data_IF_611075514767
#
_entry.id   IF_611075514767
#
_cell.length_a   1.000
_cell.length_b   1.000
_cell.length_c   1.000
_cell.angle_alpha   90.00
_cell.angle_beta   90.00
_cell.angle_gamma   90.00
#
_symmetry.space_group_name_H-M   'P 1'
#
loop_
_entity.id
_entity.type
_entity.pdbx_description
1 polymer ?
#
# COMPACT_ATOMS: atom_id res chain seq x y z
N UNK A 1 -7.43 22.27 8.28
CA UNK A 1 -8.44 20.87 8.67
C UNK A 1 -8.42 19.95 7.79
N UNK A 2 -8.33 19.90 6.60
CA UNK A 2 -8.75 19.29 5.74
C UNK A 2 -7.38 17.73 5.71
N UNK A 3 -6.45 18.45 5.81
CA UNK A 3 -5.15 16.90 6.32
C UNK A 3 -5.13 16.29 7.58
N UNK A 4 -6.31 16.82 8.67
CA UNK A 4 -6.54 15.94 9.38
C UNK A 4 -7.71 15.25 9.44
N UNK A 5 -8.82 15.76 9.00
CA UNK A 5 -9.82 14.95 8.13
C UNK A 5 -9.60 13.68 7.66
N UNK A 6 -8.44 13.53 6.58
CA UNK A 6 -8.23 12.95 5.26
C UNK A 6 -7.30 12.00 6.36
N UNK A 7 -6.23 11.55 7.21
CA UNK A 7 -5.84 11.20 8.09
C UNK A 7 -6.44 10.12 8.92
N UNK A 8 -7.67 10.29 9.66
CA UNK A 8 -9.03 9.86 10.68
C UNK A 8 -9.37 9.60 9.66
N UNK A 9 -10.20 9.63 8.43
CA UNK A 9 -10.81 9.07 7.56
C UNK A 9 -9.93 8.02 7.17
N UNK A 10 -8.72 8.18 6.64
CA UNK A 10 -7.78 6.88 6.09
C UNK A 10 -7.56 5.91 6.98
N UNK A 11 -7.02 6.45 8.42
CA UNK A 11 -6.83 5.28 9.32
C UNK A 11 -7.91 4.73 9.58
N UNK A 12 -9.36 5.09 9.76
CA UNK A 12 -10.36 4.46 10.35
C UNK A 12 -11.13 3.61 8.90
N UNK A 13 -10.96 3.82 7.74
CA UNK A 13 -10.93 2.69 6.84
C UNK A 13 -10.14 1.82 6.76
N UNK A 14 -8.83 1.84 6.71
CA UNK A 14 -7.73 1.13 7.33
C UNK A 14 -7.90 -0.26 8.16
N UNK A 15 -8.58 0.04 9.02
CA UNK A 15 -8.81 -0.54 10.59
C UNK A 15 -10.32 -1.30 9.90
N UNK A 16 -11.15 -0.72 9.55
CA UNK A 16 -12.33 -1.53 9.13
C UNK A 16 -12.05 -2.96 7.99
N UNK A 17 -10.92 -2.39 7.00
CA UNK A 17 -10.40 -3.59 5.95
C UNK A 17 -9.65 -4.62 6.82
N UNK A 18 -8.71 -4.01 7.54
CA UNK A 18 -7.96 -5.25 8.31
C UNK A 18 -8.83 -5.97 9.31
N UNK A 19 -9.91 -5.27 9.62
CA UNK A 19 -10.89 -6.06 10.79
C UNK A 19 -11.49 -7.25 9.74
N UNK A 20 -11.79 -6.85 8.62
CA UNK A 20 -12.56 -7.63 7.54
C UNK A 20 -11.57 -8.58 7.24
N UNK A 21 -10.82 -8.31 7.01
CA UNK A 21 -9.44 -9.60 6.51
C UNK A 21 -8.94 -10.40 7.35
N UNK A 22 -9.05 -10.10 8.78
CA UNK A 22 -8.98 -10.95 9.71
C UNK A 22 -9.91 -11.83 10.02
N UNK A 23 -11.09 -11.14 10.07
CA UNK A 23 -12.21 -12.46 10.00
C UNK A 23 -13.05 -13.19 9.00
N UNK A 24 -12.13 -12.45 7.80
CA UNK A 24 -12.28 -13.52 6.50
C UNK A 24 -11.87 -14.72 6.59
N UNK A 25 -12.71 -16.03 5.95
CA UNK A 25 -12.40 -17.36 6.33
C UNK A 25 -11.48 -17.44 5.18
N UNK A 26 -9.88 -17.42 5.60
CA UNK A 26 -9.21 -18.01 4.55
C UNK A 26 -9.23 -19.60 3.59
N UNK A 27 -9.63 -19.62 2.63
CA UNK A 27 -9.35 -20.70 1.65
C UNK A 27 -7.81 -20.43 1.60
N UNK A 28 -7.36 -21.24 1.94
CA UNK A 28 -5.72 -22.26 1.67
C UNK A 28 -6.05 -22.50 -0.14
N UNK A 29 -5.75 -21.50 -0.95
CA UNK A 29 -5.56 -21.53 -2.05
C UNK A 29 -4.18 -22.26 -1.79
N UNK A 30 -4.23 -23.73 -2.84
CA UNK A 30 -2.89 -24.71 -2.94
C UNK A 30 -1.44 -23.82 -2.69
N UNK A 31 -1.03 -24.34 -1.93
CA UNK A 31 0.78 -23.90 -1.55
C UNK A 31 1.37 -23.74 -3.39
N UNK A 32 1.07 -23.14 -3.90
CA UNK A 32 1.98 -22.54 -5.03
C UNK A 32 3.31 -22.72 -4.79
N UNK A 33 4.41 -23.15 -5.36
CA UNK A 33 5.45 -22.90 -4.72
C UNK A 33 6.21 -21.28 -4.96
N UNK A 34 6.64 -20.98 -3.88
CA UNK A 34 6.76 -19.28 -4.12
C UNK A 34 8.62 -19.50 -3.85
N UNK A 35 9.04 -18.81 -4.67
CA UNK A 35 10.73 -18.28 -4.12
C UNK A 35 10.81 -17.74 -2.66
N UNK A 36 11.56 -18.79 -1.72
CA UNK A 36 11.46 -17.74 -0.19
C UNK A 36 11.72 -16.57 0.09
N UNK A 37 12.68 -16.29 -1.12
CA UNK A 37 13.11 -14.84 -1.11
C UNK A 37 12.07 -13.93 -1.64
N UNK A 38 11.72 -14.37 -2.21
CA UNK A 38 10.54 -13.27 -2.86
C UNK A 38 9.18 -13.34 -1.65
N UNK A 39 8.81 -14.01 -1.40
CA UNK A 39 8.06 -14.52 0.05
C UNK A 39 8.42 -13.79 0.63
N UNK A 40 9.61 -13.76 1.51
CA UNK A 40 10.65 -12.96 2.27
C UNK A 40 10.04 -11.28 2.02
N UNK A 41 10.42 -11.09 0.77
CA UNK A 41 10.70 -9.64 0.37
C UNK A 41 9.44 -8.91 0.21
N UNK A 42 7.73 -9.74 0.07
CA UNK A 42 7.03 -9.40 0.21
C UNK A 42 6.22 -9.16 1.70
N UNK A 43 6.67 -9.76 2.16
CA UNK A 43 6.42 -9.66 3.54
C UNK A 43 7.35 -8.74 3.96
N UNK A 44 8.71 -8.58 4.46
CA UNK A 44 8.86 -7.42 4.80
C UNK A 44 8.93 -6.10 4.28
N UNK A 45 8.43 -5.81 2.90
CA UNK A 45 7.70 -4.70 2.23
C UNK A 45 6.50 -4.40 2.56
N UNK A 46 5.43 -5.48 3.04
CA UNK A 46 4.34 -5.15 3.22
C UNK A 46 4.28 -4.66 4.93
N UNK A 47 4.83 -5.17 5.49
CA UNK A 47 4.90 -4.28 7.03
C UNK A 47 5.48 -3.34 7.04
N UNK A 48 6.34 -3.09 6.23
CA UNK A 48 7.42 -1.94 5.94
C UNK A 48 6.48 -0.89 5.66
N UNK A 49 5.83 -0.87 4.42
CA UNK A 49 4.93 0.28 3.88
C UNK A 49 3.73 0.17 5.07
N UNK A 50 3.45 -0.81 5.86
CA UNK A 50 2.46 -0.74 6.66
C UNK A 50 2.56 0.23 7.68
N UNK A 51 3.59 0.10 8.45
CA UNK A 51 4.47 0.78 9.16
C UNK A 51 4.31 2.56 8.68
N UNK A 52 5.42 2.92 7.50
CA UNK A 52 5.31 4.29 7.40
C UNK A 52 4.10 4.44 7.10
N UNK A 53 3.20 4.30 6.03
CA UNK A 53 1.77 4.68 5.78
C UNK A 53 1.07 5.07 6.85
N UNK A 54 1.25 4.25 8.04
CA UNK A 54 0.29 4.61 8.77
C UNK A 54 0.98 5.56 9.66
N UNK A 55 2.49 5.55 9.61
CA UNK A 55 2.95 7.23 10.22
C UNK A 55 2.54 8.37 9.24
N UNK A 56 2.41 8.17 8.28
CA UNK A 56 2.29 9.20 7.79
C UNK A 56 0.83 9.93 7.92
N UNK A 57 -0.39 8.69 7.85
CA UNK A 57 -1.48 9.41 8.31
C UNK A 57 -1.55 9.60 10.13
N UNK A 58 -0.85 9.39 10.78
CA UNK A 58 -1.06 9.44 11.83
C UNK A 58 0.03 10.95 12.08
N UNK A 59 1.22 11.19 11.76
CA UNK A 59 1.46 12.71 11.02
C UNK A 59 0.37 14.13 10.32
N UNK A 60 -0.52 13.20 9.69
CA UNK A 60 -1.56 13.98 8.95
C UNK A 60 -2.34 14.33 10.00
N UNK A 61 -2.73 13.41 11.28
CA UNK A 61 -3.41 13.74 12.33
C UNK A 61 -2.81 15.04 13.48
N UNK A 62 -1.62 14.65 13.41
CA UNK A 62 -0.94 16.40 14.26
C UNK A 62 0.01 17.07 13.27
N UNK A 63 -0.97 17.39 12.47
CA UNK A 63 -0.86 18.81 11.19
C UNK A 63 0.80 18.33 11.06
N UNK A 64 1.64 17.18 11.47
CA UNK A 64 3.56 17.53 10.82
C UNK A 64 3.10 16.60 9.82
N UNK A 65 3.58 16.79 8.37
CA UNK A 65 3.74 16.60 7.05
C UNK A 65 5.43 15.89 7.28
N UNK A 66 5.44 14.31 7.83
CA UNK A 66 6.43 13.54 6.99
C UNK A 66 6.60 13.31 5.98
N UNK A 67 7.62 14.13 5.42
CA UNK A 67 7.36 14.21 3.87
C UNK A 67 8.19 12.76 3.54
N UNK A 68 9.62 12.34 4.19
CA UNK A 68 10.89 11.65 4.39
C UNK A 68 9.87 10.11 4.81
N UNK A 69 8.71 10.01 5.22
CA UNK A 69 8.29 8.97 6.06
C UNK A 69 7.21 8.12 4.40
N UNK A 70 7.06 9.34 4.06
CA UNK A 70 5.68 9.11 2.51
C UNK A 70 6.55 8.98 1.65
N UNK A 71 7.86 9.27 1.48
CA UNK A 71 8.40 8.81 0.69
C UNK A 71 9.24 7.30 0.68
N UNK A 72 9.59 7.04 1.60
CA UNK A 72 9.71 5.84 2.12
C UNK A 72 8.62 4.76 1.73
N UNK A 73 6.86 5.23 2.73
CA UNK A 73 5.87 4.72 2.13
C UNK A 73 6.18 3.85 0.42
N UNK A 74 6.06 5.59 -0.14
CA UNK A 74 5.73 5.11 -1.57
C UNK A 74 6.72 4.23 -1.88
N UNK A 75 7.98 4.18 -2.00
CA UNK A 75 8.97 3.23 -2.76
C UNK A 75 9.08 1.68 -2.02
N UNK A 76 8.38 1.51 -0.49
CA UNK A 76 8.28 0.25 -0.02
C UNK A 76 6.77 0.26 -0.69
N UNK A 77 6.02 0.77 -1.40
CA UNK A 77 4.61 0.23 -2.12
C UNK A 77 5.33 -0.07 -3.28
N UNK A 78 5.90 0.80 -4.45
CA UNK A 78 6.48 0.39 -5.83
C UNK A 78 7.40 -1.21 -5.33
N UNK A 79 8.27 -1.05 -4.63
CA UNK A 79 8.72 -2.33 -4.61
C UNK A 79 7.98 -3.08 -4.64
N UNK A 80 7.06 -3.41 -3.51
CA UNK A 80 6.40 -4.66 -3.33
C UNK A 80 5.09 -5.24 -4.51
N UNK A 81 4.81 -4.17 -5.15
CA UNK A 81 3.74 -4.46 -6.79
C UNK A 81 4.74 -4.65 -7.51
N UNK A 82 6.37 -4.31 -7.52
CA UNK A 82 7.12 -4.99 -8.76
C UNK A 82 7.20 -6.24 -8.38
N UNK A 83 7.72 -7.00 -6.71
CA UNK A 83 7.63 -8.21 -6.40
C UNK A 83 6.58 -9.30 -6.73
N UNK A 84 5.32 -8.51 -6.30
CA UNK A 84 4.14 -8.98 -6.55
C UNK A 84 4.16 -9.44 -8.10
N UNK A 85 4.31 -8.81 -8.46
CA UNK A 85 3.68 -8.67 -9.96
C UNK A 85 4.82 -9.68 -11.09
N UNK A 86 6.27 -9.93 -10.69
CA UNK A 86 7.13 -10.67 -11.15
C UNK A 86 6.48 -12.22 -10.23
N UNK A 87 6.01 -12.26 -9.18
CA UNK A 87 5.43 -13.46 -8.90
C UNK A 87 4.38 -14.15 -9.62
N UNK A 88 3.70 -13.11 -10.04
CA UNK A 88 2.36 -13.51 -11.13
C UNK A 88 2.87 -13.53 -12.59
N UNK A 89 4.02 -13.12 -13.09
CA UNK A 89 4.20 -13.72 -13.88
C UNK A 89 5.10 -14.55 -13.88
N UNK A 90 5.87 -15.08 -13.31
CA UNK A 90 6.10 -16.49 -12.99
C UNK A 90 5.59 -17.76 -12.69
N UNK A 91 4.55 -17.00 -12.36
CA UNK A 91 3.10 -18.37 -12.30
C UNK A 91 2.30 -18.29 -13.07
N UNK A 92 2.35 -17.04 -14.03
CA UNK A 92 1.36 -17.76 -15.55
C UNK A 92 2.18 -18.26 -16.45
N UNK A 93 3.89 -18.58 -16.32
CA UNK A 93 4.78 -19.47 -17.16
C UNK A 93 4.34 -20.74 -16.48
N UNK A 94 4.13 -20.90 -15.31
CA UNK A 94 3.83 -22.32 -14.80
C UNK A 94 2.51 -22.80 -14.77
N UNK A 95 1.51 -22.10 -14.79
CA UNK A 95 0.03 -22.53 -14.76
C UNK A 95 -0.45 -22.38 -16.71
N UNK A 96 -0.03 -23.72 -17.40
CA UNK A 96 -0.43 -24.05 -18.59
C UNK A 96 -1.98 -24.75 -18.02
N UNK A 97 -2.13 -25.55 -16.68
CA UNK A 97 -3.09 -26.25 -16.60
C UNK A 97 -4.07 -27.02 -15.34
N UNK A 98 -3.95 -25.43 -14.48
CA UNK A 98 -4.63 -24.96 -13.33
C UNK A 98 -5.29 -24.28 -13.05
N UNK A 99 -6.56 -24.55 -12.63
CA UNK A 99 -8.03 -23.90 -12.15
C UNK A 99 -7.99 -23.58 -11.14
N UNK A 100 -7.13 -21.77 -10.92
CA UNK A 100 -6.64 -20.97 -9.79
C UNK A 100 -8.54 -21.14 -10.01
N UNK A 101 -8.76 -21.72 -8.48
CA UNK A 101 -10.08 -21.04 -7.43
C UNK A 101 -9.01 -19.80 -6.75
N UNK A 102 -10.13 -18.41 -7.54
CA UNK A 102 -9.83 -17.47 -7.11
C UNK A 102 -10.36 -16.97 -5.81
N UNK A 103 -9.48 -16.47 -5.25
CA UNK A 103 -10.29 -16.11 -3.72
C UNK A 103 -11.29 -14.92 -3.97
N UNK A 104 -12.34 -14.74 -3.22
CA UNK A 104 -13.53 -14.11 -3.68
C UNK A 104 -13.60 -12.85 -3.66
N UNK A 105 -13.70 -12.52 -5.03
CA UNK A 105 -13.31 -11.48 -5.80
C UNK A 105 -13.50 -10.20 -4.83
N UNK A 106 -14.07 -10.25 -3.52
CA UNK A 106 -14.85 -9.21 -3.30
C UNK A 106 -13.33 -8.33 -2.14
N UNK A 107 -12.61 -9.77 -1.29
CA UNK A 107 -11.89 -9.42 -0.57
C UNK A 107 -10.36 -8.57 -1.40
N UNK A 108 -10.46 -9.36 -2.55
CA UNK A 108 -8.73 -9.12 -3.24
C UNK A 108 -9.43 -7.28 -3.58
N UNK A 109 -10.49 -7.30 -4.30
CA UNK A 109 -10.59 -5.85 -4.08
C UNK A 109 -10.97 -4.97 -3.58
N UNK A 110 -11.09 -5.64 -2.12
CA UNK A 110 -11.01 -4.73 -1.31
C UNK A 110 -9.80 -3.82 -0.57
N UNK A 111 -8.65 -5.52 -0.37
CA UNK A 111 -7.34 -5.08 -0.04
C UNK A 111 -6.93 -4.13 -1.00
N UNK A 112 -6.96 -4.32 -2.45
CA UNK A 112 -6.14 -3.68 -3.32
C UNK A 112 -6.48 -2.04 -3.72
N UNK A 113 -7.57 -1.47 -3.50
CA UNK A 113 -8.02 -0.70 -3.03
C UNK A 113 -8.51 0.25 -2.19
N UNK A 114 -7.90 -0.20 -0.75
CA UNK A 114 -7.31 -0.19 0.14
C UNK A 114 -5.64 0.57 0.08
N UNK A 115 -5.06 -0.39 -0.49
CA UNK A 115 -3.73 -0.33 -0.76
C UNK A 115 -3.14 0.79 -1.45
N UNK A 116 -4.22 0.84 -2.73
CA UNK A 116 -4.02 1.92 -3.35
C UNK A 116 -4.48 3.05 -3.07
N UNK A 117 -5.41 3.25 -2.61
CA UNK A 117 -6.28 4.57 -1.86
C UNK A 117 -4.79 5.06 -0.83
N UNK A 118 -4.14 4.55 0.37
CA UNK A 118 -3.61 4.87 1.12
C UNK A 118 -1.93 5.42 0.29
N UNK A 119 -1.57 4.53 -0.80
CA UNK A 119 -0.63 5.12 -1.47
C UNK A 119 -0.71 6.64 -2.16
N UNK A 120 -2.16 6.80 -3.20
CA UNK A 120 -2.46 7.94 -2.99
C UNK A 120 -2.28 9.33 -2.68
N UNK A 121 -2.97 9.03 -1.10
CA UNK A 121 -2.92 9.69 -0.32
C UNK A 121 -1.43 10.34 0.16
N UNK A 122 -0.56 9.22 0.34
CA UNK A 122 1.37 9.39 0.54
C UNK A 122 2.16 10.53 -0.52
N UNK A 123 1.41 9.96 -1.86
CA UNK A 123 2.09 10.46 -3.17
C UNK A 123 1.11 12.20 -3.51
N UNK A 124 -0.09 12.00 -2.88
CA UNK A 124 -0.41 13.49 -3.12
C UNK A 124 -0.16 14.28 -1.77
N UNK A 125 0.87 14.01 -0.68
CA UNK A 125 0.98 14.80 0.52
C UNK A 125 2.51 15.14 -0.18
N UNK A 126 3.62 14.50 -1.39
CA UNK A 126 4.40 14.51 -1.67
C UNK A 126 4.82 15.98 -2.98
N UNK A 127 3.68 15.56 -3.05
CA UNK A 127 3.23 16.41 -4.40
C UNK A 127 2.74 18.09 -3.94
N UNK A 128 2.04 18.06 -3.12
CA UNK A 128 1.51 19.27 -2.44
C UNK A 128 2.82 19.75 -1.99
N UNK A 129 3.56 19.32 -1.11
CA UNK A 129 4.79 19.75 -0.79
C UNK A 129 5.63 20.24 -2.29
N UNK A 130 5.84 19.52 -3.21
CA UNK A 130 6.89 19.98 -4.16
C UNK A 130 6.08 21.45 -4.72
N UNK A 131 4.63 21.32 -4.92
CA UNK A 131 4.07 22.19 -5.64
C UNK A 131 4.13 23.55 -4.09
N UNK A 132 4.38 23.47 -3.08
CA UNK A 132 4.63 24.76 -2.45
C UNK A 132 6.46 25.38 -2.18
N UNK A 133 7.09 24.33 -2.69
CA UNK A 133 8.47 23.97 -2.79
C UNK A 133 8.87 25.57 -4.08
N UNK A 134 8.19 24.82 -5.61
CA UNK A 134 8.16 25.62 -6.78
C UNK A 134 7.99 26.92 -6.83
N UNK A 135 6.63 27.19 -5.76
CA UNK A 135 6.08 28.04 -5.78
C UNK A 135 6.52 29.19 -5.10
N UNK A 136 7.44 28.80 -4.03
CA UNK A 136 8.29 29.67 -3.10
C UNK A 136 9.70 29.73 -3.90
N UNK A 137 9.97 29.37 -4.79
CA UNK A 137 11.26 29.64 -5.48
C UNK A 137 11.05 29.88 -6.63
N UNK A 138 9.80 30.45 -6.85
CA UNK A 138 9.07 31.07 -8.01
C UNK A 138 9.05 32.55 -7.93
N UNK A 139 8.55 32.97 -6.44
CA UNK A 139 7.78 34.09 -5.66
C UNK A 139 9.42 34.66 -5.35
N UNK A 140 10.57 34.39 -5.08
CA UNK A 140 11.93 34.93 -4.27
C UNK A 140 12.44 35.56 -5.45
N UNK A 141 12.36 35.53 -7.14
CA UNK A 141 12.84 35.73 -8.09
C UNK A 141 12.21 36.74 -8.71
#
# INVERSE_FOLDING_TARGET
>A
MFWRVLGVISLGWGGVVFYLLSTAPFQIGENIPVDPGVEFAINVLSIGWLIASSLVKVGLILKRRWIKVSIISCLCFIFLMMNVGLMQAKMNESISSLQVQTPPSSLYLLTATWFTSWFWIDTFLIFTYLGELIKKKISNL
#
